data_IF_589912869952
#
_entry.id   IF_589912869952
#
_cell.length_a   1.000
_cell.length_b   1.000
_cell.length_c   1.000
_cell.angle_alpha   90.00
_cell.angle_beta   90.00
_cell.angle_gamma   90.00
#
_symmetry.space_group_name_H-M   'P 1'
#
loop_
_entity.id
_entity.type
_entity.pdbx_description
1 polymer ?
#
# COMPACT_ATOMS: atom_id res chain seq x y z
N UNK A 1 -3.20 27.01 -10.02
CA UNK A 1 -3.84 26.05 -8.88
C UNK A 1 -2.61 25.49 -7.97
N UNK A 2 -2.56 25.31 -6.68
CA UNK A 2 -1.41 24.35 -5.75
C UNK A 2 -1.27 22.71 -6.24
N UNK A 3 -0.08 22.37 -6.67
CA UNK A 3 0.19 21.41 -6.95
C UNK A 3 -0.56 20.03 -6.49
N UNK A 4 -0.89 18.98 -6.78
CA UNK A 4 -1.36 18.26 -5.75
C UNK A 4 -0.80 17.51 -4.93
N UNK A 5 -1.08 17.28 -4.03
CA UNK A 5 0.08 16.24 -3.03
C UNK A 5 0.25 14.72 -3.62
N UNK A 6 0.84 14.32 -3.34
CA UNK A 6 1.34 12.82 -4.13
C UNK A 6 1.60 11.76 -2.63
N UNK A 7 0.88 10.90 -3.23
CA UNK A 7 0.60 9.55 -2.16
C UNK A 7 1.61 8.22 -2.62
N UNK A 8 1.51 7.41 -1.62
CA UNK A 8 1.70 5.85 -1.77
C UNK A 8 0.62 5.44 -1.51
N UNK A 9 0.08 4.34 -2.53
CA UNK A 9 -0.99 3.42 -1.95
C UNK A 9 -0.33 2.27 -1.91
N UNK A 10 -0.15 1.82 -0.78
CA UNK A 10 -0.25 0.72 0.08
C UNK A 10 -1.65 -0.37 -0.45
N UNK A 11 -1.16 -1.61 -0.84
CA UNK A 11 -2.85 -2.15 -0.80
C UNK A 11 -2.50 -3.69 -1.31
N UNK A 12 -2.61 -4.86 -0.70
CA UNK A 12 -3.20 -6.02 -1.05
C UNK A 12 -3.68 -6.45 -2.58
N UNK A 13 -4.47 -5.20 -2.69
CA UNK A 13 -5.69 -5.77 -3.71
C UNK A 13 -5.45 -6.01 -4.87
N UNK A 14 -3.89 -6.24 -5.58
CA UNK A 14 -3.51 -6.27 -6.74
C UNK A 14 -2.67 -7.59 -6.81
N UNK A 15 -2.92 -8.84 -5.45
CA UNK A 15 -2.84 -9.94 -5.45
C UNK A 15 -4.00 -10.43 -5.73
N UNK A 16 -5.01 -10.64 -5.88
CA UNK A 16 -6.93 -11.36 -6.18
C UNK A 16 -7.40 -10.80 -7.40
N UNK A 17 -7.57 -11.28 -8.15
CA UNK A 17 -8.45 -10.95 -9.63
C UNK A 17 -10.31 -10.66 -8.67
N UNK A 18 -10.29 -11.02 -7.64
CA UNK A 18 -11.69 -10.65 -6.88
C UNK A 18 -11.60 -8.89 -6.46
N UNK A 19 -10.10 -8.51 -6.33
CA UNK A 19 -10.03 -7.28 -5.70
C UNK A 19 -9.43 -6.03 -6.49
N UNK A 20 -9.32 -6.86 -7.63
CA UNK A 20 -8.43 -5.92 -8.77
C UNK A 20 -9.64 -4.85 -9.01
N UNK A 21 -10.77 -4.62 -9.14
CA UNK A 21 -11.85 -3.76 -9.61
C UNK A 21 -11.29 -2.78 -8.59
N UNK A 22 -11.83 -3.18 -7.41
CA UNK A 22 -11.67 -1.86 -6.27
C UNK A 22 -10.75 -1.37 -6.51
N UNK A 23 -9.54 -1.82 -6.37
CA UNK A 23 -7.92 -0.97 -6.77
C UNK A 23 -8.25 -0.25 -8.14
N UNK A 24 -8.85 -0.52 -8.89
CA UNK A 24 -8.94 0.11 -10.41
C UNK A 24 -9.79 1.29 -9.79
N UNK A 25 -10.68 1.19 -9.64
CA UNK A 25 -12.21 2.26 -8.81
C UNK A 25 -11.30 3.01 -7.87
N UNK A 26 -10.84 2.86 -6.84
CA UNK A 26 -10.10 3.31 -5.58
C UNK A 26 -8.55 4.28 -6.24
N UNK A 27 -7.92 3.81 -7.53
CA UNK A 27 -7.13 4.72 -8.06
C UNK A 27 -7.63 5.75 -8.55
N UNK A 28 -8.90 5.51 -9.44
CA UNK A 28 -9.62 6.55 -10.54
C UNK A 28 -10.14 7.66 -9.66
N UNK A 29 -11.12 7.27 -8.29
CA UNK A 29 -11.35 8.78 -7.60
C UNK A 29 -10.57 9.14 -6.67
N UNK A 30 -9.24 8.78 -6.32
CA UNK A 30 -8.12 9.26 -5.62
C UNK A 30 -7.43 10.40 -6.47
N UNK A 31 -7.12 9.95 -7.76
CA UNK A 31 -6.35 10.43 -8.60
C UNK A 31 -7.00 12.00 -9.01
N UNK A 32 -8.59 12.28 -9.04
CA UNK A 32 -8.96 13.27 -9.01
C UNK A 32 -8.61 14.28 -7.97
N UNK A 33 -8.01 13.98 -6.95
CA UNK A 33 -7.63 15.21 -5.31
C UNK A 33 -6.62 14.78 -5.33
N UNK A 34 -5.18 13.80 -5.77
CA UNK A 34 -4.07 13.71 -5.34
C UNK A 34 -3.50 12.83 -6.64
N UNK A 35 -2.14 12.96 -6.59
CA UNK A 35 -0.99 12.38 -7.44
C UNK A 35 -0.41 10.93 -6.69
N UNK A 36 -1.30 9.44 -7.22
CA UNK A 36 -1.17 8.64 -6.38
C UNK A 36 -0.30 7.73 -7.44
N UNK A 37 0.93 7.73 -6.47
CA UNK A 37 2.06 6.29 -6.85
C UNK A 37 1.72 5.04 -6.16
N UNK A 38 1.33 4.31 -7.26
CA UNK A 38 0.68 2.82 -7.42
C UNK A 38 2.18 1.88 -7.54
N UNK A 39 2.46 1.05 -6.46
CA UNK A 39 3.83 0.16 -6.97
C UNK A 39 2.91 -1.18 -7.66
N UNK A 40 1.69 -1.21 -7.79
CA UNK A 40 0.69 -2.34 -8.29
C UNK A 40 1.39 -1.92 -10.26
N UNK A 41 1.41 -0.82 -10.68
CA UNK A 41 1.62 -0.21 -12.21
C UNK A 41 3.03 -0.32 -12.89
N UNK A 42 4.13 -0.85 -11.47
CA UNK A 42 5.34 -1.17 -12.28
C UNK A 42 5.42 -2.35 -12.98
N UNK A 43 6.08 -2.12 -14.09
CA UNK A 43 6.32 -2.91 -14.93
C UNK A 43 7.66 -4.11 -15.33
N UNK A 44 8.37 -2.87 -14.46
CA UNK A 44 9.89 -2.31 -15.01
C UNK A 44 10.37 -4.35 -14.41
N UNK A 45 10.09 -4.85 -13.75
CA UNK A 45 10.67 -6.28 -13.58
C UNK A 45 9.92 -7.49 -14.05
N UNK A 46 8.95 -7.01 -15.11
CA UNK A 46 8.72 -8.33 -16.32
C UNK A 46 9.06 -9.05 -17.08
N UNK A 47 10.53 -8.57 -17.51
CA UNK A 47 11.74 -8.90 -18.14
C UNK A 47 12.26 -10.42 -17.13
N UNK A 48 12.54 -9.85 -16.18
CA UNK A 48 13.15 -10.03 -15.75
C UNK A 48 12.67 -11.04 -14.75
N UNK A 49 11.41 -11.39 -14.47
CA UNK A 49 9.98 -12.40 -13.96
C UNK A 49 10.29 -13.97 -14.68
N UNK A 50 10.21 -12.92 -16.38
CA UNK A 50 10.35 -14.17 -17.54
C UNK A 50 11.34 -14.86 -17.63
N UNK A 51 12.91 -14.56 -17.56
CA UNK A 51 14.23 -14.80 -17.47
C UNK A 51 14.05 -15.61 -16.21
N UNK A 52 13.57 -15.49 -15.07
CA UNK A 52 13.77 -16.43 -14.03
C UNK A 52 12.81 -17.49 -14.05
N UNK A 53 11.67 -17.22 -14.92
CA UNK A 53 10.97 -18.74 -14.94
C UNK A 53 11.06 -19.61 -16.22
N UNK A 54 11.75 -18.95 -16.92
CA UNK A 54 12.62 -19.75 -17.98
C UNK A 54 14.50 -20.44 -17.45
N UNK A 55 14.33 -20.68 -16.41
CA UNK A 55 15.58 -21.26 -15.57
C UNK A 55 14.69 -22.52 -15.09
N UNK A 56 15.69 -23.93 -15.94
CA UNK A 56 15.23 -25.12 -14.88
C UNK A 56 15.48 -25.74 -14.22
N UNK A 57 17.09 -25.03 -13.87
CA UNK A 57 17.69 -25.49 -12.16
C UNK A 57 16.76 -24.62 -11.51
N UNK A 58 16.50 -25.39 -10.00
CA UNK A 58 15.52 -24.50 -9.16
C UNK A 58 16.72 -23.79 -8.12
N UNK A 59 17.82 -23.86 -7.87
CA UNK A 59 18.87 -23.35 -7.01
C UNK A 59 18.97 -21.92 -8.26
N UNK A 60 19.35 -22.08 -9.54
CA UNK A 60 19.55 -20.61 -9.83
C UNK A 60 18.19 -19.89 -10.16
N UNK A 61 16.83 -20.65 -10.19
CA UNK A 61 15.51 -19.64 -10.91
C UNK A 61 15.18 -18.77 -9.27
N UNK A 62 15.35 -19.81 -7.94
CA UNK A 62 15.26 -19.32 -6.11
C UNK A 62 16.08 -18.09 -6.09
N UNK A 63 17.40 -18.40 -6.65
CA UNK A 63 18.10 -17.38 -6.66
C UNK A 63 17.84 -15.98 -7.21
N UNK A 64 17.27 -16.29 -8.76
CA UNK A 64 16.83 -14.70 -9.76
C UNK A 64 15.53 -14.83 -8.82
N UNK A 65 14.68 -14.91 -8.60
CA UNK A 65 13.57 -14.71 -7.19
C UNK A 65 13.84 -13.65 -6.36
N UNK A 66 14.81 -14.32 -5.38
CA UNK A 66 15.17 -13.17 -4.55
C UNK A 66 16.19 -12.03 -4.80
N UNK A 67 17.03 -11.85 -5.91
CA UNK A 67 17.15 -10.75 -6.55
C UNK A 67 15.77 -9.94 -7.00
N UNK A 68 15.39 -10.33 -7.99
CA UNK A 68 13.53 -9.50 -8.09
C UNK A 68 13.16 -8.98 -6.64
N UNK A 69 12.75 -9.81 -5.64
CA UNK A 69 11.79 -9.71 -4.61
C UNK A 69 13.02 -7.91 -3.91
N UNK A 70 14.08 -8.40 -3.74
CA UNK A 70 14.88 -7.47 -3.27
C UNK A 70 14.75 -6.08 -3.79
N UNK A 71 14.89 -6.55 -5.04
CA UNK A 71 14.71 -5.11 -6.26
C UNK A 71 13.44 -4.65 -6.08
N UNK A 72 12.01 -5.44 -6.38
CA UNK A 72 11.38 -4.23 -5.70
C UNK A 72 10.91 -3.98 -4.69
N UNK A 73 11.33 -4.86 -3.53
CA UNK A 73 11.54 -3.85 -2.19
C UNK A 73 12.10 -2.72 -1.99
N UNK A 74 13.33 -2.39 -3.03
CA UNK A 74 14.46 -1.42 -2.75
C UNK A 74 13.65 0.10 -4.01
N UNK A 75 12.78 -0.62 -4.62
CA UNK A 75 11.85 0.91 -5.68
C UNK A 75 10.70 1.03 -4.58
N UNK A 76 10.02 0.21 -4.14
CA UNK A 76 8.92 0.64 -3.27
C UNK A 76 9.04 1.55 -1.71
N UNK A 77 10.64 1.41 -1.39
CA UNK A 77 10.92 1.99 -0.14
C UNK A 77 11.30 3.34 -1.52
N UNK A 78 11.81 3.58 -2.66
CA UNK A 78 12.50 5.35 -3.42
C UNK A 78 11.18 5.82 -2.78
N UNK A 79 9.89 4.80 -3.51
CA UNK A 79 8.50 5.38 -3.82
C UNK A 79 7.96 5.62 -3.13
N UNK A 80 8.35 5.76 -1.67
CA UNK A 80 7.72 5.62 -0.26
C UNK A 80 8.07 7.09 0.27
N UNK A 81 9.51 7.16 0.15
CA UNK A 81 10.20 8.27 0.21
C UNK A 81 10.05 9.50 -0.70
N UNK A 82 9.67 9.60 -2.13
CA UNK A 82 9.33 10.25 -2.88
C UNK A 82 7.95 11.16 -3.07
N UNK A 83 7.24 10.23 -1.48
CA UNK A 83 5.64 11.30 -2.04
C UNK A 83 5.54 11.68 -0.54
N UNK A 84 4.49 12.72 -0.68
CA UNK A 84 4.15 13.57 0.58
C UNK A 84 3.38 12.54 1.85
N UNK A 85 2.45 11.48 1.28
CA UNK A 85 2.20 10.62 2.51
C UNK A 85 1.46 9.25 2.01
N UNK A 86 1.12 8.54 2.84
CA UNK A 86 1.05 7.33 2.46
C UNK A 86 -0.99 6.95 2.83
N UNK A 87 -0.86 6.20 2.18
CA UNK A 87 -2.66 5.72 2.31
C UNK A 87 -2.42 4.22 2.32
N UNK A 88 -2.94 3.34 2.73
CA UNK A 88 -3.26 1.98 2.84
C UNK A 88 -4.56 1.85 3.11
N UNK A 89 -4.56 0.70 2.10
CA UNK A 89 -5.53 -0.06 2.33
C UNK A 89 -5.45 -1.35 2.93
N UNK A 90 -6.74 -1.34 4.26
CA UNK A 90 -6.43 -2.55 5.01
C UNK A 90 -7.67 -3.44 5.30
N UNK A 91 -8.10 -3.64 4.21
CA UNK A 91 -8.98 -4.70 3.92
C UNK A 91 -8.77 -6.11 4.11
N UNK A 92 -9.72 -7.19 4.88
CA UNK A 92 -8.77 -8.65 4.74
C UNK A 92 -9.10 -8.59 6.63
N UNK A 93 -8.99 -10.20 6.75
CA UNK A 93 -8.90 -10.88 8.26
C UNK A 93 -7.87 -9.90 9.18
N UNK A 94 -6.70 -9.75 8.15
CA UNK A 94 -5.20 -9.22 9.10
C UNK A 94 -4.79 -8.07 8.03
N UNK A 95 -4.49 -7.46 8.41
CA UNK A 95 -3.60 -6.35 7.42
C UNK A 95 -2.24 -7.32 6.83
N UNK A 96 -2.34 -6.83 5.58
CA UNK A 96 -1.41 -7.24 4.31
C UNK A 96 0.05 -7.00 5.06
N UNK A 97 0.78 -8.12 5.00
CA UNK A 97 2.29 -7.75 5.84
C UNK A 97 3.58 -6.69 5.32
N UNK A 98 2.56 -6.75 3.96
CA UNK A 98 3.83 -5.59 3.25
C UNK A 98 3.74 -4.25 3.25
N UNK A 99 1.96 -3.87 3.47
CA UNK A 99 1.24 -2.96 3.62
C UNK A 99 1.55 -2.11 5.11
N UNK A 100 1.16 -3.47 5.54
CA UNK A 100 1.79 -2.95 7.49
C UNK A 100 3.42 -2.40 7.73
N UNK A 101 4.41 -2.82 7.13
CA UNK A 101 5.49 -2.76 6.79
C UNK A 101 5.84 -1.55 6.32
N UNK A 102 5.18 -0.94 4.84
CA UNK A 102 5.11 0.33 4.32
C UNK A 102 4.48 1.35 4.77
N UNK A 103 3.49 1.15 5.81
CA UNK A 103 2.76 2.07 6.43
C UNK A 103 3.77 2.28 8.07
N UNK A 104 4.83 1.31 8.36
CA UNK A 104 5.46 1.64 9.66
C UNK A 104 6.80 2.17 9.04
N UNK A 105 7.06 2.18 7.82
CA UNK A 105 8.40 2.71 7.15
C UNK A 105 7.93 4.04 6.88
N UNK A 106 6.80 4.68 6.22
CA UNK A 106 6.37 5.97 6.18
C UNK A 106 5.98 6.62 7.41
N UNK A 107 5.85 5.93 8.75
CA UNK A 107 5.50 6.71 9.71
C UNK A 107 6.80 7.10 9.97
N UNK A 108 7.97 5.87 9.98
CA UNK A 108 9.68 6.59 10.63
C UNK A 108 9.85 7.18 9.57
N UNK A 109 9.82 7.63 8.52
CA UNK A 109 10.07 8.93 7.69
C UNK A 109 9.32 10.46 8.51
N UNK A 110 8.31 10.04 9.04
CA UNK A 110 7.58 11.52 9.81
C UNK A 110 6.50 11.74 8.41
N UNK A 111 6.21 10.69 8.00
CA UNK A 111 4.62 11.04 6.87
C UNK A 111 3.63 10.56 7.38
N UNK A 112 2.42 11.89 7.02
CA UNK A 112 1.02 11.25 7.39
C UNK A 112 0.57 9.97 6.82
N UNK A 113 0.22 8.64 7.68
CA UNK A 113 0.01 7.73 7.30
C UNK A 113 -1.58 7.47 7.20
N UNK A 114 -2.75 7.81 6.28
CA UNK A 114 -3.98 7.22 6.14
C UNK A 114 -4.11 5.85 5.82
N UNK A 115 -5.29 5.20 6.37
CA UNK A 115 -5.72 3.96 6.60
C UNK A 115 -7.14 3.60 5.93
N UNK A 116 -7.57 2.92 5.23
CA UNK A 116 -9.20 3.25 4.80
C UNK A 116 -8.98 1.39 4.85
N UNK A 117 -10.40 1.16 5.57
CA UNK A 117 -10.93 -0.11 6.06
C UNK A 117 -11.91 -0.51 5.19
N UNK A 118 -13.00 -1.07 4.44
CA UNK A 118 -14.05 -0.92 4.07
C UNK A 118 -14.66 -2.40 4.99
N UNK A 119 -14.10 -3.74 5.05
CA UNK A 119 -14.13 -4.22 5.73
C UNK A 119 -14.75 -4.27 7.86
N UNK A 120 -16.11 -4.77 7.53
CA UNK A 120 -16.63 -4.60 9.33
C UNK A 120 -16.03 -5.25 10.22
N UNK A 121 -15.26 -6.62 9.47
CA UNK A 121 -15.13 -7.69 10.59
C UNK A 121 -14.09 -6.34 11.73
N UNK A 122 -13.79 -7.08 13.44
CA UNK A 122 -12.60 -6.44 13.91
C UNK A 122 -11.78 -7.67 13.97
N UNK A 123 -10.43 -6.72 13.55
CA UNK A 123 -9.71 -7.84 13.46
C UNK A 123 -8.34 -7.34 14.28
N UNK A 124 -8.60 -6.25 15.58
CA UNK A 124 -7.43 -5.86 16.38
C UNK A 124 -7.89 -7.10 17.92
N UNK A 125 -6.50 -6.27 18.68
CA UNK A 125 -6.87 -7.29 20.22
C UNK A 125 -7.51 -7.06 20.90
N UNK A 126 -8.61 -6.16 20.95
CA UNK A 126 -9.58 -5.95 21.79
C UNK A 126 -10.60 -5.02 21.04
N UNK A 127 -12.21 -4.79 21.78
CA UNK A 127 -13.43 -4.34 20.96
C UNK A 127 -13.04 -2.42 20.72
N UNK A 128 -12.06 -2.11 21.18
CA UNK A 128 -11.80 -0.71 20.11
C UNK A 128 -10.33 -0.68 19.31
N UNK A 129 -10.41 -1.83 18.74
CA UNK A 129 -8.95 -1.96 17.81
C UNK A 129 -9.80 -2.42 16.66
N UNK A 130 -10.19 -2.07 16.21
CA UNK A 130 -10.52 -2.59 14.64
C UNK A 130 -9.78 -3.25 13.65
N UNK A 131 -8.38 -3.14 14.01
CA UNK A 131 -7.09 -3.19 12.99
C UNK A 131 -6.51 -3.53 14.25
N UNK A 132 -4.86 -4.09 13.69
CA UNK A 132 -3.85 -4.25 14.89
C UNK A 132 -3.21 -3.13 15.53
N UNK A 133 -3.21 -3.35 16.81
CA UNK A 133 -3.05 -1.08 17.69
C UNK A 133 -1.72 -0.70 17.27
N UNK A 134 -0.53 -1.30 16.34
CA UNK A 134 0.18 -0.29 16.47
C UNK A 134 0.15 -0.28 14.81
N UNK A 135 -0.66 -0.71 14.42
CA UNK A 135 -1.13 0.47 13.22
C UNK A 135 -1.97 1.51 12.85
N UNK A 136 -2.80 0.92 13.91
CA UNK A 136 -3.75 2.17 14.63
C UNK A 136 -2.87 3.33 15.37
N UNK A 137 -2.25 3.07 15.83
CA UNK A 137 -0.88 3.97 16.39
C UNK A 137 -0.08 4.73 15.48
N UNK A 138 0.27 4.28 14.40
CA UNK A 138 1.00 4.57 13.26
C UNK A 138 0.17 5.60 12.36
N UNK A 139 -1.05 5.57 12.45
CA UNK A 139 -2.23 6.45 11.32
C UNK A 139 -2.28 7.99 12.41
N UNK A 140 -2.20 7.58 13.78
CA UNK A 140 -2.90 8.74 14.72
C UNK A 140 -2.02 9.40 14.76
N UNK A 141 -1.08 8.87 15.01
CA UNK A 141 0.65 9.79 15.90
C UNK A 141 1.25 9.97 14.32
N UNK A 142 1.02 9.64 13.45
CA UNK A 142 1.58 10.41 12.19
C UNK A 142 0.52 11.68 11.58
N UNK A 143 -0.10 11.97 12.06
CA UNK A 143 -1.36 12.95 12.00
C UNK A 143 -2.39 12.58 10.63
N UNK A 144 -2.07 11.40 10.27
CA UNK A 144 -3.60 11.29 9.52
C UNK A 144 -4.27 10.71 10.03
N UNK A 145 -5.45 9.78 9.41
CA UNK A 145 -7.21 9.86 9.73
C UNK A 145 -6.98 8.14 8.75
N UNK A 146 -8.02 7.19 9.58
CA UNK A 146 -8.24 6.11 9.99
C UNK A 146 -10.05 6.35 9.25
N UNK A 147 -10.25 5.73 8.15
CA UNK A 147 -11.51 5.71 7.39
C UNK A 147 -12.35 4.68 6.90
N UNK A 148 -13.20 4.57 6.89
CA UNK A 148 -14.26 3.25 7.04
C UNK A 148 -14.89 3.19 5.26
N UNK A 149 -14.90 4.60 4.66
CA UNK A 149 -15.66 4.54 3.64
C UNK A 149 -14.39 5.25 2.22
N UNK A 150 -14.58 5.07 1.39
CA UNK A 150 -13.42 5.32 0.31
C UNK A 150 -13.76 7.26 0.09
N UNK A 151 -15.58 6.98 0.40
CA UNK A 151 -15.69 9.04 0.17
C UNK A 151 -15.40 9.86 1.24
N UNK A 152 -14.96 9.15 2.36
CA UNK A 152 -14.78 9.84 3.54
C UNK A 152 -13.02 10.23 3.31
N UNK A 153 -12.41 9.41 3.25
CA UNK A 153 -11.02 9.34 2.36
C UNK A 153 -10.78 10.25 1.60
N UNK A 154 -11.65 10.20 0.89
CA UNK A 154 -11.02 11.31 -0.17
C UNK A 154 -11.54 12.96 0.41
N UNK A 155 -12.77 12.75 0.71
CA UNK A 155 -12.73 14.02 1.89
C UNK A 155 -12.24 14.71 2.54
N UNK A 156 -11.07 13.67 3.29
CA UNK A 156 -10.26 13.66 3.99
C UNK A 156 -8.91 14.09 3.32
N UNK A 157 -8.47 13.81 2.01
CA UNK A 157 -7.46 13.95 1.12
C UNK A 157 -7.65 15.59 0.72
N UNK A 158 -8.87 16.09 0.58
CA UNK A 158 -9.20 17.65 0.47
C UNK A 158 -8.73 18.61 0.88
N UNK A 159 -8.67 18.49 2.60
CA UNK A 159 -8.73 19.29 3.11
C UNK A 159 -6.91 19.62 3.34
#
# INVERSE_FOLDING_TARGET
MPAKKRIYLASPLGFAASTRGFMVETIALLSDVVDVVNPWADTSFTPDFERAHALTDIKERRLAFHRINLGIGAKNEKMIRSVDMLVAVLDGVDVDSGTAGEMGFAYGLGKPVHGLRTDFRVTGDNEAAGINLQLRYFIEQSGGSYFTTLADLIAGLQG
#
